data_IF_956329460982
#
_entry.id   IF_956329460982
#
_cell.length_a   1.000
_cell.length_b   1.000
_cell.length_c   1.000
_cell.angle_alpha   90.00
_cell.angle_beta   90.00
_cell.angle_gamma   90.00
#
_symmetry.space_group_name_H-M   'P 1'
#
loop_
_entity.id
_entity.type
_entity.pdbx_description
1 polymer ?
#
# COMPACT_ATOMS: atom_id res chain seq x y z
N UNK A 1 9.27 -13.56 10.70
CA UNK A 1 8.44 -12.57 9.26
C UNK A 1 9.61 -12.35 8.44
N UNK A 2 9.54 -13.30 6.87
CA UNK A 2 10.52 -13.12 6.01
C UNK A 2 9.99 -11.98 5.06
N UNK A 3 10.39 -10.74 4.62
CA UNK A 3 9.83 -10.02 3.65
C UNK A 3 10.15 -10.59 1.97
N UNK A 4 8.42 -10.53 0.97
CA UNK A 4 8.38 -10.98 -0.11
C UNK A 4 9.01 -9.93 -0.90
N UNK A 5 10.57 -10.27 -1.86
CA UNK A 5 10.63 -9.15 -2.45
C UNK A 5 9.54 -7.88 -3.31
N UNK A 6 9.62 -7.12 -3.62
CA UNK A 6 9.16 -6.32 -4.84
C UNK A 6 9.40 -6.48 -5.61
N UNK A 7 8.58 -6.29 -7.00
CA UNK A 7 9.07 -6.14 -8.35
C UNK A 7 10.32 -4.97 -8.85
N UNK A 8 11.27 -5.53 -9.18
CA UNK A 8 12.17 -5.12 -10.15
C UNK A 8 12.11 -4.58 -11.60
N UNK A 9 12.82 -3.54 -11.72
CA UNK A 9 12.72 -3.19 -13.20
C UNK A 9 12.60 -3.91 -14.39
N UNK A 10 13.62 -4.79 -14.01
CA UNK A 10 14.05 -6.08 -15.28
C UNK A 10 13.09 -7.27 -15.25
N UNK A 11 12.62 -7.48 -13.91
CA UNK A 11 11.31 -8.02 -13.79
C UNK A 11 10.38 -8.19 -14.24
N UNK A 12 9.77 -6.83 -14.49
CA UNK A 12 8.75 -6.05 -15.00
C UNK A 12 9.00 -6.18 -16.72
N UNK A 13 9.91 -5.76 -17.48
CA UNK A 13 10.21 -5.90 -18.43
C UNK A 13 9.86 -7.31 -19.64
N UNK A 14 10.33 -7.80 -18.41
CA UNK A 14 10.07 -9.52 -19.00
C UNK A 14 8.54 -10.28 -18.54
N UNK A 15 7.65 -9.36 -17.84
CA UNK A 15 6.49 -9.71 -17.75
C UNK A 15 5.81 -9.95 -19.04
N UNK A 16 4.66 -11.30 -19.16
CA UNK A 16 4.11 -11.67 -20.24
C UNK A 16 3.01 -10.54 -19.85
N UNK A 17 2.06 -9.77 -20.70
CA UNK A 17 1.07 -9.72 -20.34
C UNK A 17 -0.10 -10.39 -20.22
N UNK A 18 -1.12 -10.27 -19.09
CA UNK A 18 -2.18 -11.22 -18.39
C UNK A 18 -1.19 -11.90 -17.37
N UNK A 19 -0.10 -11.69 -16.79
CA UNK A 19 0.59 -11.62 -15.32
C UNK A 19 -0.32 -11.13 -14.39
N UNK A 20 -0.72 -12.21 -13.46
CA UNK A 20 -1.43 -11.10 -12.33
C UNK A 20 -0.26 -10.77 -11.41
N UNK A 21 -0.36 -9.42 -10.31
CA UNK A 21 0.60 -8.79 -9.76
C UNK A 21 -0.18 -8.39 -8.73
N UNK A 22 0.05 -8.36 -7.36
CA UNK A 22 -0.08 -7.68 -6.11
C UNK A 22 0.28 -6.10 -6.04
N UNK A 23 -0.26 -5.19 -6.19
CA UNK A 23 -0.34 -4.09 -5.85
C UNK A 23 -0.50 -3.21 -4.83
N UNK A 24 0.14 -2.94 -3.95
CA UNK A 24 -0.50 -2.65 -2.45
C UNK A 24 -1.73 -3.77 -1.86
N UNK A 25 -3.05 -2.79 -1.97
CA UNK A 25 -3.52 -4.22 -1.39
C UNK A 25 -4.58 -4.82 -2.69
N UNK A 26 -4.26 -4.03 -4.09
CA UNK A 26 -4.86 -5.31 -4.89
C UNK A 26 -4.29 -5.72 -5.68
N UNK A 27 -5.44 -6.91 -6.64
CA UNK A 27 -4.73 -7.49 -7.19
C UNK A 27 -5.22 -7.24 -8.55
N UNK A 28 -4.11 -7.21 -9.96
CA UNK A 28 -4.30 -6.31 -11.25
C UNK A 28 -3.31 -7.46 -11.90
N UNK A 29 -3.94 -7.26 -12.79
CA UNK A 29 -3.58 -7.73 -14.23
C UNK A 29 -2.58 -7.15 -15.23
N UNK A 30 -1.05 -7.30 -15.22
CA UNK A 30 -0.49 -6.32 -16.25
C UNK A 30 -1.13 -6.79 -17.73
N UNK A 31 -0.87 -5.52 -18.40
CA UNK A 31 -1.32 -5.45 -19.81
C UNK A 31 -0.21 -5.56 -20.22
N UNK A 32 0.82 -4.07 -20.18
CA UNK A 32 1.86 -3.44 -21.22
C UNK A 32 2.57 -2.25 -20.49
N UNK A 33 3.77 -2.23 -20.91
CA UNK A 33 4.53 -1.02 -20.53
C UNK A 33 4.80 -0.04 -21.47
N UNK A 34 4.27 1.44 -21.54
CA UNK A 34 4.57 2.50 -22.88
C UNK A 34 5.41 3.73 -21.86
N UNK A 35 6.05 4.19 -23.19
CA UNK A 35 6.89 5.36 -22.53
C UNK A 35 5.94 6.51 -23.37
N UNK A 36 5.34 7.60 -22.29
CA UNK A 36 5.03 8.74 -22.74
C UNK A 36 5.51 10.05 -21.87
N UNK A 37 5.18 11.26 -22.02
CA UNK A 37 5.48 12.13 -21.93
C UNK A 37 4.53 12.51 -20.45
N UNK A 38 4.83 12.89 -19.21
CA UNK A 38 4.69 12.99 -17.98
C UNK A 38 4.35 14.90 -17.82
N UNK A 39 3.26 15.09 -16.73
CA UNK A 39 3.04 16.67 -16.80
C UNK A 39 3.69 17.37 -17.36
N UNK A 40 5.37 17.52 -16.68
CA UNK A 40 6.42 17.97 -17.25
C UNK A 40 6.73 18.27 -18.96
N UNK A 41 5.72 17.19 -19.90
CA UNK A 41 6.80 16.92 -21.31
C UNK A 41 8.07 15.95 -20.84
N UNK A 42 8.26 15.47 -19.82
CA UNK A 42 9.70 14.24 -19.93
C UNK A 42 9.09 13.08 -20.05
N UNK A 43 9.78 12.11 -20.53
CA UNK A 43 9.26 10.66 -21.28
C UNK A 43 9.31 10.33 -19.90
N UNK A 44 8.29 9.37 -19.77
CA UNK A 44 8.22 8.43 -18.44
C UNK A 44 7.86 6.92 -18.91
N UNK A 45 7.95 5.91 -18.22
CA UNK A 45 7.49 5.06 -18.12
C UNK A 45 5.96 5.28 -17.70
N UNK A 46 5.15 4.39 -18.12
CA UNK A 46 3.81 3.89 -17.40
C UNK A 46 3.57 2.26 -17.22
N UNK A 47 3.11 1.85 -16.33
CA UNK A 47 2.33 0.89 -16.70
C UNK A 47 1.23 0.83 -16.40
N UNK A 48 0.60 -0.38 -17.83
CA UNK A 48 -0.75 0.09 -18.28
C UNK A 48 -1.25 -1.38 -16.99
N UNK A 49 -2.08 -2.11 -17.07
CA UNK A 49 -2.92 -2.84 -16.16
C UNK A 49 -4.39 -2.69 -16.26
N UNK A 50 -5.12 -4.20 -15.83
CA UNK A 50 -6.54 -3.90 -15.64
C UNK A 50 -6.79 -4.51 -14.16
N UNK A 51 -7.56 -3.68 -13.04
CA UNK A 51 -8.27 -3.94 -11.98
C UNK A 51 -9.15 -5.31 -11.78
N UNK A 52 -9.35 -5.86 -10.50
CA UNK A 52 -10.35 -7.12 -10.45
C UNK A 52 -12.09 -6.39 -10.69
N UNK A 53 -12.17 -5.14 -11.53
CA UNK A 53 -13.02 -4.97 -12.02
C UNK A 53 -13.49 -4.85 -13.44
N UNK A 54 -12.50 -5.34 -14.11
CA UNK A 54 -12.07 -4.80 -15.66
C UNK A 54 -11.60 -3.58 -15.88
N UNK A 55 -11.26 -2.71 -14.92
CA UNK A 55 -11.03 -1.25 -15.71
C UNK A 55 -9.59 -1.32 -16.05
N UNK A 56 -9.18 -0.60 -16.84
CA UNK A 56 -7.86 -0.36 -17.15
C UNK A 56 -7.48 0.89 -16.53
N UNK A 57 -6.82 0.26 -15.84
CA UNK A 57 -5.90 1.51 -15.34
C UNK A 57 -4.22 2.03 -15.57
N UNK A 58 -3.36 2.73 -15.20
CA UNK A 58 -1.91 2.96 -15.46
C UNK A 58 -1.66 3.89 -14.47
N UNK A 59 -0.09 3.50 -14.28
CA UNK A 59 0.86 4.36 -12.98
C UNK A 59 1.96 4.13 -13.62
N UNK A 60 2.69 5.45 -13.13
CA UNK A 60 4.16 5.27 -13.27
C UNK A 60 4.77 4.54 -13.01
N UNK A 61 6.02 3.62 -13.92
CA UNK A 61 6.56 2.54 -13.30
C UNK A 61 7.29 2.58 -11.48
N UNK A 62 7.77 3.84 -11.70
CA UNK A 62 8.45 3.71 -10.00
C UNK A 62 7.45 3.26 -9.06
N UNK A 63 6.08 3.94 -9.16
CA UNK A 63 5.02 4.04 -8.10
C UNK A 63 4.85 2.12 -8.33
N UNK A 64 4.64 1.63 -9.23
CA UNK A 64 4.49 0.02 -9.49
C UNK A 64 5.70 -0.56 -8.58
N UNK A 65 6.87 -0.50 -9.56
CA UNK A 65 8.10 -1.17 -8.20
C UNK A 65 8.00 -1.12 -6.71
N UNK A 66 7.40 0.45 -6.48
CA UNK A 66 7.52 0.87 -5.45
C UNK A 66 6.45 -0.48 -4.33
N UNK A 67 5.11 -0.48 -4.94
CA UNK A 67 4.22 -1.02 -4.22
C UNK A 67 3.68 -2.48 -4.94
N UNK A 68 4.45 -3.20 -5.96
CA UNK A 68 4.13 -4.26 -6.06
C UNK A 68 5.00 -5.22 -6.33
N UNK A 69 4.21 -6.95 -6.05
CA UNK A 69 5.20 -8.22 -5.88
C UNK A 69 4.29 -9.24 -6.98
N UNK A 70 5.15 -10.29 -7.46
CA UNK A 70 4.50 -11.28 -7.88
C UNK A 70 3.45 -12.04 -7.39
N UNK A 71 4.11 -12.35 -6.02
CA UNK A 71 3.42 -13.19 -4.87
C UNK A 71 1.91 -12.54 -4.78
N UNK A 72 1.37 -12.95 -5.38
CA UNK A 72 -0.52 -12.84 -5.33
C UNK A 72 -1.07 -13.05 -4.07
N UNK A 73 -0.36 -13.15 -3.11
CA UNK A 73 -0.90 -13.37 -1.34
C UNK A 73 -0.37 -12.89 -0.69
N UNK A 74 0.64 -11.89 -1.28
CA UNK A 74 1.35 -11.34 -0.10
C UNK A 74 0.05 -10.03 0.40
N UNK A 75 0.43 -9.86 1.55
CA UNK A 75 -0.46 -8.34 2.26
C UNK A 75 1.14 -7.85 1.98
N UNK A 76 0.37 -6.15 2.15
CA UNK A 76 2.00 -5.29 2.66
C UNK A 76 0.95 -4.14 3.92
N UNK A 77 2.45 -4.51 4.53
CA UNK A 77 2.36 -4.12 6.23
C UNK A 77 1.79 -2.48 5.61
N UNK A 78 0.63 -1.69 6.70
CA UNK A 78 0.56 -0.34 6.25
C UNK A 78 1.36 1.04 7.03
N UNK A 79 1.76 0.28 7.70
CA UNK A 79 3.57 0.99 8.25
C UNK A 79 4.71 1.20 7.48
N UNK A 80 5.03 -0.25 7.56
CA UNK A 80 6.34 -0.57 6.79
C UNK A 80 6.47 -0.76 5.39
N UNK A 81 5.19 -0.63 4.84
CA UNK A 81 5.67 -1.03 3.30
C UNK A 81 6.49 -1.87 2.57
N UNK A 82 6.54 -2.59 3.51
CA UNK A 82 6.86 -4.35 3.39
C UNK A 82 6.01 -5.25 3.07
N UNK A 83 5.91 -6.34 1.79
CA UNK A 83 5.35 -7.50 1.83
C UNK A 83 5.28 -8.62 2.28
N UNK A 84 4.50 -9.03 2.83
CA UNK A 84 4.85 -10.41 4.07
C UNK A 84 3.77 -11.49 3.80
N UNK A 85 4.24 -12.65 3.82
CA UNK A 85 3.06 -13.80 3.95
C UNK A 85 1.82 -13.40 4.69
N UNK A 86 0.82 -13.68 4.49
CA UNK A 86 -0.51 -13.69 5.00
C UNK A 86 -0.35 -13.83 6.77
N UNK A 87 0.40 -14.92 7.06
CA UNK A 87 0.85 -15.64 8.29
C UNK A 87 1.39 -14.46 9.33
N UNK A 88 2.32 -13.57 8.55
CA UNK A 88 3.11 -12.87 8.85
C UNK A 88 2.59 -11.62 9.13
N UNK A 89 0.98 -11.60 9.01
CA UNK A 89 0.35 -10.00 9.23
C UNK A 89 -0.62 -10.13 9.82
N UNK A 90 -1.32 -9.07 10.90
CA UNK A 90 -2.26 -9.27 11.78
C UNK A 90 -2.94 -7.92 11.15
N UNK A 91 -4.59 -8.17 11.55
CA UNK A 91 -5.27 -7.07 11.42
C UNK A 91 -5.54 -6.32 12.68
N UNK A 92 -5.21 -5.11 12.84
CA UNK A 92 -5.20 -4.01 13.91
C UNK A 92 -5.89 -2.72 13.67
N UNK A 93 -6.91 -2.46 14.83
CA UNK A 93 -7.44 -1.63 15.30
C UNK A 93 -6.76 -0.25 14.97
N UNK A 94 -7.40 0.59 14.34
CA UNK A 94 -6.27 2.23 14.52
C UNK A 94 -7.42 3.03 14.50
N UNK A 95 -7.40 3.84 16.10
CA UNK A 95 -8.12 4.88 15.99
C UNK A 95 -7.63 6.37 15.45
N UNK A 96 -8.66 6.89 14.81
CA UNK A 96 -8.33 8.14 14.02
C UNK A 96 -9.26 9.01 15.26
N UNK A 97 -8.68 10.21 15.07
CA UNK A 97 -9.45 11.65 15.98
C UNK A 97 -11.11 11.65 15.73
N UNK A 98 -11.37 10.74 14.48
CA UNK A 98 -13.03 11.08 14.22
C UNK A 98 -13.64 9.44 13.93
N UNK A 99 -12.62 8.99 13.74
CA UNK A 99 -13.20 7.04 12.97
C UNK A 99 -12.55 5.89 13.72
N UNK A 100 -12.70 5.02 13.63
CA UNK A 100 -11.71 3.32 13.54
C UNK A 100 -11.40 2.98 12.49
N UNK A 101 -10.54 2.30 11.80
CA UNK A 101 -10.12 1.34 10.89
C UNK A 101 -9.45 0.66 11.10
N UNK A 102 -9.58 -0.72 10.33
CA UNK A 102 -8.69 -2.22 10.35
C UNK A 102 -7.82 -1.72 9.31
N UNK A 103 -6.82 -1.76 9.67
CA UNK A 103 -5.39 -2.28 8.60
C UNK A 103 -4.52 -3.48 8.93
N UNK A 104 -3.60 -3.48 7.89
CA UNK A 104 -2.60 -4.62 7.84
C UNK A 104 -1.19 -4.41 8.52
N UNK A 105 -0.88 -4.58 9.25
CA UNK A 105 0.35 -4.89 10.39
C UNK A 105 1.08 -6.00 10.49
N UNK A 106 2.40 -6.09 10.30
CA UNK A 106 2.74 -7.07 10.81
C UNK A 106 3.02 -7.65 12.41
N UNK A 107 2.71 -8.91 12.47
CA UNK A 107 2.29 -9.77 13.70
C UNK A 107 2.94 -9.35 15.21
N UNK A 108 4.31 -8.86 14.81
CA UNK A 108 4.93 -8.44 15.98
C UNK A 108 4.33 -7.07 16.82
N UNK A 109 3.53 -6.51 16.08
CA UNK A 109 2.79 -5.02 16.65
C UNK A 109 3.50 -3.78 17.17
N UNK A 110 4.61 -3.71 16.79
CA UNK A 110 5.49 -2.92 17.01
C UNK A 110 4.98 -2.08 15.82
N UNK A 111 4.87 -2.12 14.53
CA UNK A 111 4.68 -1.70 13.22
C UNK A 111 2.78 -0.66 13.10
N UNK A 112 2.24 -1.75 13.98
CA UNK A 112 0.59 -0.93 14.36
C UNK A 112 0.43 0.16 15.99
N UNK A 113 1.65 -0.33 16.70
CA UNK A 113 2.10 0.90 17.82
C UNK A 113 2.53 2.48 17.05
N UNK A 114 3.93 2.47 16.44
CA UNK A 114 4.17 2.91 16.04
C UNK A 114 3.25 3.79 14.55
N UNK A 115 2.61 3.27 13.92
CA UNK A 115 1.40 3.94 13.18
C UNK A 115 0.33 4.60 13.78
N UNK A 116 0.10 4.45 14.96
CA UNK A 116 -1.13 4.89 15.95
C UNK A 116 -0.54 5.91 16.32
N UNK A 117 0.87 5.73 16.93
CA UNK A 117 1.88 7.34 17.61
C UNK A 117 1.79 8.20 16.24
N UNK A 118 1.59 8.10 15.18
CA UNK A 118 1.90 8.78 13.99
C UNK A 118 0.63 10.09 13.33
N UNK A 119 -0.56 9.25 14.30
CA UNK A 119 -1.62 9.53 13.93
C UNK A 119 -2.16 11.31 14.63
N UNK A 120 -2.01 12.52 14.46
CA UNK A 120 -2.35 13.48 15.03
C UNK A 120 -4.07 13.63 15.32
N UNK A 121 -4.36 14.14 16.81
CA UNK A 121 -5.48 14.41 16.95
C UNK A 121 -5.65 16.40 17.11
N UNK A 122 -6.47 16.50 16.07
CA UNK A 122 -6.48 18.20 15.82
C UNK A 122 -6.67 18.84 17.79
N UNK A 123 -5.58 19.68 17.88
CA UNK A 123 -6.34 20.64 19.17
C UNK A 123 -6.78 21.39 19.74
N UNK A 124 -8.03 21.06 18.59
CA UNK A 124 -9.50 21.50 18.96
C UNK A 124 -10.40 20.65 19.81
N UNK A 125 -9.94 19.77 19.83
CA UNK A 125 -10.08 18.42 20.17
C UNK A 125 -10.08 18.27 22.09
N UNK A 126 -8.27 18.39 21.73
CA UNK A 126 -8.32 18.35 22.96
C UNK A 126 -8.52 18.98 24.77
N UNK A 127 -9.19 19.90 23.97
CA UNK A 127 -9.53 20.99 24.98
C UNK A 127 -11.39 20.35 25.25
N UNK A 128 -12.00 19.31 24.69
CA UNK A 128 -13.19 18.77 24.98
C UNK A 128 -12.54 17.55 25.79
N UNK A 129 -11.79 16.32 25.92
CA UNK A 129 -11.69 15.58 27.02
C UNK A 129 -10.59 15.83 27.92
N UNK A 130 -10.06 17.27 27.99
CA UNK A 130 -9.58 17.69 29.55
C UNK A 130 -10.15 18.70 30.43
N UNK A 131 -11.49 18.71 30.13
CA UNK A 131 -12.67 19.19 30.62
C UNK A 131 -13.65 18.16 31.68
N UNK A 132 -13.47 17.04 31.36
CA UNK A 132 -13.90 15.88 32.24
C UNK A 132 -13.74 15.51 33.32
N UNK A 133 -13.27 16.61 34.60
CA UNK A 133 -12.75 16.03 35.75
C UNK A 133 -13.88 15.66 36.41
N UNK A 134 -14.15 14.59 36.40
CA UNK A 134 -15.65 14.22 36.97
C UNK A 134 -14.75 14.36 38.86
N UNK A 135 -15.50 14.97 39.23
CA UNK A 135 -15.02 15.11 40.93
C UNK A 135 -13.99 15.41 41.60
#
# INVERSE_FOLDING_TARGET
MQAIPKLTQQRLAELPPGTRLRLGRELVTFNSCSVRPNYKGEAETFVEYTDANGQALRHCEFTVLQSATEVIDAVMCKYCGKFRHPDDIVKKVINFWNRTEYHDFCVGGVCSQRFQQTIRVPSQTRARFSGRKYR
#
